data_IF_599309943963
#
_entry.id   IF_599309943963
#
_cell.length_a   1.000
_cell.length_b   1.000
_cell.length_c   1.000
_cell.angle_alpha   90.00
_cell.angle_beta   90.00
_cell.angle_gamma   90.00
#
_symmetry.space_group_name_H-M   'P 1'
#
loop_
_entity.id
_entity.type
_entity.pdbx_description
1 polymer ?
#
# COMPACT_ATOMS: atom_id res chain seq x y z
N UNK A 1 14.07 -9.90 18.61
CA UNK A 1 13.45 -9.11 17.10
C UNK A 1 11.89 -9.91 18.08
N UNK A 2 10.45 -9.19 18.37
CA UNK A 2 9.82 -9.23 18.78
C UNK A 2 8.55 -10.10 17.91
N UNK A 3 8.11 -11.20 18.34
CA UNK A 3 7.24 -12.03 17.50
C UNK A 3 6.01 -11.26 17.27
N UNK A 4 5.57 -10.34 18.16
CA UNK A 4 4.30 -9.39 17.59
C UNK A 4 4.34 -9.05 16.77
N UNK A 5 5.74 -8.13 16.19
CA UNK A 5 5.98 -7.29 15.44
C UNK A 5 5.67 -8.38 13.96
N UNK A 6 6.55 -8.75 13.91
CA UNK A 6 6.68 -9.81 12.95
C UNK A 6 5.23 -10.52 12.31
N UNK A 7 4.31 -10.77 13.13
CA UNK A 7 2.66 -11.52 12.99
C UNK A 7 2.11 -10.28 12.71
N UNK A 8 2.70 -8.84 13.10
CA UNK A 8 1.79 -7.78 12.79
C UNK A 8 2.40 -7.35 11.67
N UNK A 9 3.62 -7.60 10.91
CA UNK A 9 3.83 -7.39 9.18
C UNK A 9 3.58 -8.54 8.56
N UNK A 10 3.20 -9.76 9.11
CA UNK A 10 2.83 -10.72 7.98
C UNK A 10 1.18 -10.72 8.41
N UNK A 11 0.40 -10.30 8.77
CA UNK A 11 -0.81 -9.83 8.66
C UNK A 11 -1.22 -8.50 7.31
N UNK A 12 -0.17 -7.80 6.88
CA UNK A 12 -0.68 -6.69 6.25
C UNK A 12 -0.13 -7.05 5.04
N UNK A 13 1.21 -7.93 5.35
CA UNK A 13 1.67 -8.46 3.80
C UNK A 13 0.28 -9.27 3.20
N UNK A 14 -0.05 -10.34 4.50
CA UNK A 14 -1.17 -11.00 3.76
C UNK A 14 -2.57 -10.11 3.13
N UNK A 15 -2.85 -8.86 3.40
CA UNK A 15 -3.60 -8.28 3.42
C UNK A 15 -3.34 -7.30 1.47
N UNK A 16 -2.04 -6.66 1.87
CA UNK A 16 -1.65 -6.48 0.39
C UNK A 16 -1.05 -7.44 -0.78
N UNK A 17 -1.18 -8.52 -0.29
CA UNK A 17 -1.08 -10.09 -1.72
C UNK A 17 -1.97 -10.03 -2.18
N UNK A 18 -3.35 -9.27 -1.81
CA UNK A 18 -4.51 -9.55 -2.22
C UNK A 18 -5.08 -8.28 -3.40
N UNK A 19 -4.69 -8.22 -4.73
CA UNK A 19 -5.26 -7.41 -5.99
C UNK A 19 -6.25 -6.23 -5.43
N UNK A 20 -7.47 -6.76 -4.71
CA UNK A 20 -7.98 -5.83 -4.37
C UNK A 20 -7.49 -4.62 -3.28
N UNK A 21 -7.05 -4.83 -2.26
CA UNK A 21 -6.14 -4.55 -1.15
C UNK A 21 -5.36 -3.39 -1.43
N UNK A 22 -4.57 -3.90 -2.41
CA UNK A 22 -3.24 -3.46 -2.96
C UNK A 22 -3.99 -1.88 -4.07
N UNK A 23 -4.85 -2.55 -5.15
CA UNK A 23 -5.40 -0.98 -5.76
C UNK A 23 -6.63 -0.22 -4.26
N UNK A 24 -6.68 -0.67 -3.75
CA UNK A 24 -7.84 0.51 -2.41
C UNK A 24 -6.45 1.20 -2.08
N UNK A 25 -5.54 0.55 -1.47
CA UNK A 25 -4.41 1.25 -1.08
C UNK A 25 -3.44 1.81 -1.31
N UNK A 26 -2.92 1.38 -2.89
CA UNK A 26 -2.51 2.35 -3.85
C UNK A 26 -3.43 3.75 -4.63
N UNK A 27 -4.77 3.06 -4.35
CA UNK A 27 -5.37 4.77 -4.27
C UNK A 27 -4.97 5.85 -3.65
N UNK A 28 -5.63 5.16 -2.40
CA UNK A 28 -5.22 5.92 -1.23
C UNK A 28 -4.14 6.62 -0.71
N UNK A 29 -2.70 6.37 -1.40
CA UNK A 29 -1.54 6.24 -0.93
C UNK A 29 -1.06 7.56 -2.07
N UNK A 30 -1.99 7.95 -3.23
CA UNK A 30 -2.22 9.24 -3.68
C UNK A 30 -2.71 10.20 -3.42
N UNK A 31 -4.33 10.18 -2.98
CA UNK A 31 -4.84 11.24 -2.31
C UNK A 31 -5.56 10.59 -1.28
N UNK A 32 -6.24 11.41 -0.53
CA UNK A 32 -7.53 11.34 0.40
C UNK A 32 -8.77 11.21 -0.48
N UNK A 33 -9.65 9.70 0.07
CA UNK A 33 -10.75 9.56 -0.53
C UNK A 33 -11.77 9.63 0.27
N UNK A 34 -12.97 9.81 -0.19
CA UNK A 34 -14.36 9.29 0.12
C UNK A 34 -14.92 7.64 0.11
N UNK A 35 -15.37 7.14 0.43
CA UNK A 35 -15.77 6.00 0.28
C UNK A 35 -16.29 5.58 -1.01
N UNK A 36 -17.31 7.29 -1.72
CA UNK A 36 -18.10 6.99 -2.94
C UNK A 36 -16.77 7.60 -4.09
N UNK A 37 -16.13 8.17 -3.82
CA UNK A 37 -14.85 8.41 -5.06
C UNK A 37 -13.99 6.98 -5.05
N UNK A 38 -13.98 6.06 -4.24
CA UNK A 38 -13.17 4.58 -4.17
C UNK A 38 -14.00 3.84 -5.20
N UNK A 39 -15.19 3.95 -4.47
CA UNK A 39 -16.13 2.69 -5.93
C UNK A 39 -16.07 3.37 -7.15
N UNK A 40 -15.85 4.33 -7.52
CA UNK A 40 -15.54 5.05 -8.94
C UNK A 40 -14.48 4.67 -9.33
N UNK A 41 -13.70 4.87 -8.77
CA UNK A 41 -11.82 4.24 -9.20
C UNK A 41 -11.92 2.91 -8.78
N UNK A 42 -12.35 2.53 -8.46
CA UNK A 42 -11.51 1.10 -7.95
C UNK A 42 -12.58 0.08 -8.76
N UNK A 43 -14.06 1.01 -9.18
CA UNK A 43 -14.92 0.10 -9.48
C UNK A 43 -15.44 -1.31 -9.16
N UNK A 44 -15.38 -0.94 -7.47
CA UNK A 44 -15.99 -2.63 -6.85
C UNK A 44 -17.43 -2.15 -5.79
N UNK A 45 -18.22 -3.12 -5.71
CA UNK A 45 -19.31 -2.77 -5.49
C UNK A 45 -19.18 -2.19 -3.54
N UNK A 46 -20.08 -1.07 -3.05
CA UNK A 46 -20.05 -0.65 -2.16
C UNK A 46 -19.91 -1.53 -0.45
N UNK A 47 -20.72 -2.51 -0.46
CA UNK A 47 -20.44 -3.84 0.74
C UNK A 47 -19.20 -4.25 0.43
N UNK A 48 -18.60 -4.82 -0.74
CA UNK A 48 -17.14 -5.40 -1.01
C UNK A 48 -15.99 -4.52 -0.39
N UNK A 49 -16.24 -3.37 -1.26
CA UNK A 49 -14.97 -2.01 -0.65
C UNK A 49 -15.26 -1.96 1.13
N UNK A 50 -16.15 -1.93 1.24
CA UNK A 50 -16.36 -1.33 2.91
C UNK A 50 -15.81 -2.48 3.88
N UNK A 51 -16.03 -3.77 3.32
CA UNK A 51 -15.40 -5.04 3.75
C UNK A 51 -13.81 -4.94 3.84
N UNK A 52 -13.38 -4.52 2.76
CA UNK A 52 -11.50 -4.45 2.08
C UNK A 52 -11.10 -3.04 3.29
N UNK A 53 -12.00 -1.69 3.38
CA UNK A 53 -11.80 -1.02 4.00
C UNK A 53 -12.00 -1.09 5.40
N UNK A 54 -12.73 -2.15 6.10
CA UNK A 54 -12.33 -2.17 7.36
C UNK A 54 -11.24 -3.35 7.86
N UNK A 55 -10.87 -4.21 7.04
CA UNK A 55 -9.67 -4.88 7.04
C UNK A 55 -8.34 -4.22 6.57
N UNK A 56 -8.23 -3.28 6.24
CA UNK A 56 -7.25 -1.84 5.71
C UNK A 56 -7.12 -1.05 7.01
N UNK A 57 -8.04 -0.68 7.77
CA UNK A 57 -8.06 0.41 8.67
C UNK A 57 -7.68 -0.75 9.86
N UNK A 58 -8.18 -1.85 10.06
CA UNK A 58 -7.82 -2.66 10.98
C UNK A 58 -6.40 -2.94 11.18
N UNK A 59 -5.49 -3.09 10.15
CA UNK A 59 -4.15 -3.35 10.07
C UNK A 59 -3.58 -1.73 10.20
N UNK A 60 -4.13 -1.10 10.22
CA UNK A 60 -3.40 0.03 10.02
C UNK A 60 -3.05 1.25 8.68
N UNK A 61 -3.38 0.31 7.82
CA UNK A 61 -2.12 0.12 6.60
C UNK A 61 -3.63 1.70 5.98
N UNK A 62 -4.40 1.92 6.28
CA UNK A 62 -5.39 2.84 6.19
C UNK A 62 -5.68 3.54 7.52
N UNK A 63 -6.47 4.76 7.23
CA UNK A 63 -6.77 5.62 7.93
C UNK A 63 -7.90 6.93 7.44
N UNK A 64 -9.21 6.51 8.34
CA UNK A 64 -10.37 7.34 8.59
C UNK A 64 -10.28 8.62 9.32
N UNK A 65 -10.29 9.70 8.30
CA UNK A 65 -10.70 10.61 8.43
C UNK A 65 -11.61 11.54 9.02
N UNK A 66 -11.75 12.89 10.00
CA UNK A 66 -12.88 13.29 10.94
C UNK A 66 -13.99 13.71 9.48
N UNK A 67 -13.66 13.85 8.26
CA UNK A 67 -14.40 14.48 7.47
C UNK A 67 -14.48 13.22 6.74
N UNK A 68 -14.49 12.27 6.93
CA UNK A 68 -15.26 10.58 5.82
C UNK A 68 -14.13 10.10 4.97
N UNK A 69 -12.46 10.78 4.87
CA UNK A 69 -12.16 10.78 3.98
C UNK A 69 -11.29 9.23 4.71
N UNK A 70 -10.60 8.60 3.74
CA UNK A 70 -10.26 7.66 3.96
C UNK A 70 -8.72 8.36 3.13
N UNK A 71 -7.28 7.66 4.01
CA UNK A 71 -5.80 7.76 3.07
C UNK A 71 -5.19 6.79 4.37
N UNK A 72 -4.29 6.36 2.95
CA UNK A 72 -3.15 5.26 3.02
C UNK A 72 -2.49 5.81 4.70
N UNK A 73 -1.75 5.00 5.38
CA UNK A 73 -0.33 5.16 6.45
C UNK A 73 0.49 5.33 5.76
N UNK A 74 1.62 6.29 5.83
CA UNK A 74 2.44 6.91 4.82
C UNK A 74 3.63 6.00 5.95
N UNK A 75 3.66 5.73 7.41
CA UNK A 75 4.23 5.53 8.14
C UNK A 75 4.29 4.19 8.26
N UNK A 76 3.76 3.04 8.02
CA UNK A 76 3.16 2.08 8.06
C UNK A 76 3.60 1.64 6.50
N UNK A 77 3.35 1.97 5.56
CA UNK A 77 3.95 1.67 4.29
C UNK A 77 5.11 1.77 4.44
N UNK A 78 5.98 3.02 4.89
CA UNK A 78 7.11 2.73 4.83
C UNK A 78 8.14 2.11 5.68
N UNK A 79 7.43 1.51 6.95
CA UNK A 79 7.99 0.00 7.45
C UNK A 79 8.05 -1.12 6.65
N UNK A 80 7.04 -1.39 6.14
CA UNK A 80 6.43 -2.47 5.19
C UNK A 80 7.80 -2.32 4.63
N UNK A 81 7.92 -1.39 3.79
CA UNK A 81 9.19 -1.21 2.80
C UNK A 81 10.19 -1.49 3.27
N UNK A 82 10.39 -1.02 4.50
CA UNK A 82 11.90 -0.99 4.92
C UNK A 82 12.44 -2.42 5.51
N UNK A 83 10.98 -3.35 5.91
CA UNK A 83 11.03 -4.52 6.69
C UNK A 83 11.57 -5.57 5.33
N UNK A 84 10.94 -5.07 3.67
CA UNK A 84 11.15 -5.88 2.73
C UNK A 84 12.93 -5.62 2.47
N UNK A 85 13.14 -4.21 2.22
CA UNK A 85 14.20 -3.71 1.61
C UNK A 85 15.14 -3.20 2.40
N UNK A 86 15.49 -3.48 3.97
CA UNK A 86 16.45 -2.97 4.45
C UNK A 86 17.26 -2.07 4.06
N UNK A 87 18.08 -2.71 2.99
CA UNK A 87 18.79 -1.22 1.81
C UNK A 87 18.52 -0.19 1.82
N UNK A 88 17.01 0.12 1.81
CA UNK A 88 16.34 1.02 1.19
C UNK A 88 16.21 2.05 2.03
N UNK A 89 16.10 1.74 3.82
CA UNK A 89 16.34 2.29 4.56
C UNK A 89 17.39 3.36 5.25
N UNK A 90 18.63 2.57 5.05
CA UNK A 90 20.27 3.27 4.86
C UNK A 90 20.54 4.50 3.44
N UNK A 91 19.68 4.07 2.53
CA UNK A 91 20.05 4.82 1.38
C UNK A 91 18.97 5.95 1.34
N UNK A 92 19.56 6.87 2.12
CA UNK A 92 19.51 8.21 1.62
C UNK A 92 20.02 8.11 0.14
N UNK A 93 19.40 8.66 -0.87
CA UNK A 93 19.46 8.66 -2.43
C UNK A 93 20.57 7.61 -3.04
N UNK A 94 20.64 6.52 -2.76
CA UNK A 94 21.59 5.47 -3.69
C UNK A 94 20.55 5.33 -5.16
N UNK A 95 20.85 5.80 -6.07
CA UNK A 95 20.76 5.49 -7.48
C UNK A 95 20.09 4.03 -7.98
N UNK A 96 18.40 4.39 -8.03
CA UNK A 96 18.15 3.15 -9.10
C UNK A 96 19.40 3.31 -10.35
N UNK A 97 20.38 2.19 -10.42
CA UNK A 97 20.20 1.88 -11.86
C UNK A 97 19.37 2.02 -12.73
N UNK A 98 19.41 3.30 -13.82
CA UNK A 98 18.43 3.43 -14.53
C UNK A 98 18.39 1.76 -15.62
N UNK A 99 17.98 1.30 -15.82
CA UNK A 99 17.85 0.09 -17.02
C UNK A 99 18.67 0.65 -18.02
N UNK A 100 20.11 0.67 -18.55
CA UNK A 100 20.67 1.11 -20.35
C UNK A 100 20.04 0.26 -20.95
N UNK A 101 19.40 1.12 -21.66
CA UNK A 101 19.04 0.70 -22.83
C UNK A 101 19.78 -0.31 -24.01
N UNK A 102 19.62 -1.68 -23.43
CA UNK A 102 20.25 -2.25 -24.52
C UNK A 102 18.81 -3.30 -24.93
N UNK A 103 18.17 -2.92 -26.00
CA UNK A 103 17.54 -4.18 -26.54
C UNK A 103 18.13 -4.18 -28.21
N UNK A 104 18.84 -4.69 -28.83
CA UNK A 104 19.38 -4.98 -30.50
C UNK A 104 17.57 -5.26 -30.74
N UNK A 105 17.99 -4.32 -31.70
CA UNK A 105 16.82 -4.44 -33.28
C UNK A 105 17.79 -5.00 -33.80
N UNK A 106 18.20 -6.08 -34.25
CA UNK A 106 18.67 -6.98 -35.57
C UNK A 106 17.86 -6.40 -36.46
N UNK A 107 18.45 -6.04 -37.41
CA UNK A 107 18.18 -4.94 -38.53
C UNK A 107 17.72 -6.12 -39.36
#
# INVERSE_FOLDING_TARGET
MDDAILQKMSARFKLLGSLPHLRVCHCLALESLSAAELVAKVGLRRAYLDRLLFSLVREDLVQLGTDGRYRASRSVLRDLGDFVNPARGNAGLSEYPRPSCCWPHSA
#
